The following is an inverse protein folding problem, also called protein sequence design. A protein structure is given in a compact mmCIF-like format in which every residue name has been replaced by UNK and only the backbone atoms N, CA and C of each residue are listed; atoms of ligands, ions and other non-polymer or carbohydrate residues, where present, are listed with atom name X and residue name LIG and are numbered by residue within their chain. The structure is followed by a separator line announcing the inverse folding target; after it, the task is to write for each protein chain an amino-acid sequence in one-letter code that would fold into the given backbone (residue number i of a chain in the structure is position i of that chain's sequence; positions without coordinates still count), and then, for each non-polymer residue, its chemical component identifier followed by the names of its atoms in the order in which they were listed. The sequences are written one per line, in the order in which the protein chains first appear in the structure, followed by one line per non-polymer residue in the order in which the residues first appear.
data_IF_026655049462
#
_entry.id   IF_026655049462
#
_cell.length_a   1.000
_cell.length_b   1.000
_cell.length_c   1.000
_cell.angle_alpha   90.00
_cell.angle_beta   90.00
_cell.angle_gamma   90.00
#
_symmetry.space_group_name_H-M   'P 1'
#
loop_
_entity.id
_entity.type
_entity.pdbx_description
1 polymer ?
#
# COMPACT_ATOMS: atom_id res chain seq x y z
N UNK A 1 -13.20 10.89 -7.80
CA UNK A 1 -12.25 10.91 -6.60
C UNK A 1 -13.55 10.98 -5.30
N UNK A 2 -14.22 11.41 -5.63
CA UNK A 2 -15.62 11.87 -4.17
C UNK A 2 -16.09 10.68 -3.83
N UNK A 3 -16.73 9.65 -5.26
CA UNK A 3 -17.21 8.02 -4.93
C UNK A 3 -16.50 7.50 -3.77
N UNK A 4 -14.88 7.16 -4.51
CA UNK A 4 -14.02 6.56 -3.65
C UNK A 4 -14.02 7.43 -2.18
N UNK A 5 -13.63 8.40 -1.91
CA UNK A 5 -13.65 8.97 -0.60
C UNK A 5 -14.89 8.43 0.45
N UNK A 6 -16.00 8.83 0.15
CA UNK A 6 -17.24 8.48 0.33
C UNK A 6 -17.10 6.96 0.79
N UNK A 7 -17.02 6.00 -0.68
CA UNK A 7 -17.10 4.51 0.11
C UNK A 7 -16.37 4.33 1.32
N UNK A 8 -15.24 4.93 0.78
CA UNK A 8 -13.98 4.44 2.22
C UNK A 8 -14.19 5.32 3.32
N UNK A 9 -14.93 6.12 3.57
CA UNK A 9 -15.70 6.69 5.16
C UNK A 9 -16.52 6.26 5.39
N UNK A 10 -17.44 5.63 4.74
CA UNK A 10 -18.35 4.09 5.45
C UNK A 10 -17.66 3.26 6.60
N UNK A 11 -17.14 3.32 6.24
CA UNK A 11 -15.75 1.76 6.80
C UNK A 11 -14.42 2.93 7.76
N UNK A 12 -14.12 3.49 7.54
CA UNK A 12 -13.14 4.74 8.18
C UNK A 12 -13.28 5.89 8.31
N UNK A 13 -13.59 5.72 10.14
CA UNK A 13 -13.93 6.75 10.97
C UNK A 13 -13.28 8.04 11.16
N UNK A 14 -13.87 9.12 11.42
CA UNK A 14 -12.85 10.59 11.81
C UNK A 14 -11.16 10.21 11.12
N UNK A 15 -11.48 9.90 9.82
CA UNK A 15 -9.84 10.44 9.44
C UNK A 15 -10.18 11.07 7.70
N UNK A 16 -11.04 11.91 7.38
CA UNK A 16 -11.03 12.07 5.90
C UNK A 16 -10.02 13.19 5.40
N UNK A 17 -9.00 13.49 6.67
CA UNK A 17 -7.28 13.74 5.33
C UNK A 17 -6.92 12.13 5.33
N UNK A 18 -6.49 11.91 5.65
CA UNK A 18 -6.06 10.20 5.98
C UNK A 18 -6.59 9.58 4.58
N UNK A 19 -8.06 9.53 4.53
CA UNK A 19 -8.76 8.79 3.23
C UNK A 19 -8.10 9.49 1.97
N UNK A 20 -8.48 11.19 1.68
CA UNK A 20 -8.16 11.82 0.85
C UNK A 20 -6.44 11.60 0.72
N UNK A 21 -4.88 11.60 1.30
CA UNK A 21 -3.73 11.50 1.44
C UNK A 21 -3.79 9.96 0.35
N UNK A 22 -4.38 9.00 0.91
CA UNK A 22 -4.10 7.66 0.69
C UNK A 22 -4.71 7.64 -0.97
N UNK A 23 -6.09 8.26 -0.86
CA UNK A 23 -6.65 8.68 -2.48
C UNK A 23 -5.68 9.24 -3.25
N UNK A 24 -4.91 10.00 -3.25
CA UNK A 24 -3.96 11.24 -3.94
C UNK A 24 -2.87 9.95 -4.19
N UNK A 25 -2.43 8.97 -3.18
CA UNK A 25 -0.94 8.58 -3.11
C UNK A 25 -1.49 7.62 -4.40
N UNK A 26 -2.80 6.51 -4.22
CA UNK A 26 -3.28 6.00 -5.43
C UNK A 26 -3.25 6.62 -6.54
N UNK A 27 -4.00 7.14 -6.90
CA UNK A 27 -4.09 7.93 -7.87
C UNK A 27 -3.05 8.71 -8.37
N UNK A 28 -1.73 9.22 -7.78
CA UNK A 28 -0.68 9.72 -8.41
C UNK A 28 0.22 8.54 -8.35
N UNK A 29 -0.29 7.16 -8.43
CA UNK A 29 0.73 6.29 -8.76
C UNK A 29 2.12 6.01 -7.61
N UNK A 30 1.97 6.68 -6.65
CA UNK A 30 2.82 6.76 -5.77
C UNK A 30 2.69 5.75 -4.42
N UNK A 31 3.88 5.24 -3.75
CA UNK A 31 3.72 4.75 -2.48
C UNK A 31 3.33 5.57 -1.40
N UNK A 32 3.10 4.69 -0.26
CA UNK A 32 2.64 5.72 0.78
C UNK A 32 3.82 5.08 1.97
N UNK A 33 4.21 5.41 2.84
CA UNK A 33 4.97 5.19 4.20
C UNK A 33 3.82 6.07 5.84
N UNK A 34 3.50 4.97 6.38
CA UNK A 34 2.53 5.61 7.27
C UNK A 34 3.85 4.95 8.37
N UNK A 35 3.93 6.28 9.56
CA UNK A 35 4.30 6.17 11.00
C UNK A 35 3.71 6.28 11.54
N UNK A 36 3.40 5.06 12.34
CA UNK A 36 2.24 4.80 13.46
C UNK A 36 2.46 3.72 14.63
N UNK A 37 1.88 3.94 15.81
CA UNK A 37 1.73 2.96 16.67
C UNK A 37 1.22 1.78 15.71
N UNK A 38 1.40 0.55 16.58
CA UNK A 38 -0.17 -0.30 15.81
C UNK A 38 -1.40 -0.21 16.41
N UNK A 39 -2.27 -1.13 15.46
CA UNK A 39 -3.48 -1.28 16.27
C UNK A 39 -4.71 0.47 15.36
N UNK A 40 -3.96 0.85 14.66
CA UNK A 40 -4.15 2.32 14.28
C UNK A 40 -5.38 1.94 12.40
N UNK A 41 -5.31 1.28 12.50
CA UNK A 41 -6.38 0.75 11.32
C UNK A 41 -5.83 0.74 10.05
N UNK A 42 -4.87 0.76 9.79
CA UNK A 42 -3.79 0.72 8.86
C UNK A 42 -3.95 -0.45 7.50
N UNK A 43 -4.42 -1.85 8.26
CA UNK A 43 -4.47 -3.08 7.44
C UNK A 43 -5.82 -2.57 6.70
N UNK A 44 -6.87 -2.05 7.59
CA UNK A 44 -8.50 -1.70 7.60
C UNK A 44 -8.52 -0.96 6.36
N UNK A 45 -7.82 0.35 6.53
CA UNK A 45 -7.47 1.46 5.49
C UNK A 45 -7.18 0.81 4.11
N UNK A 46 -6.17 -0.07 4.30
CA UNK A 46 -5.33 -0.41 2.76
C UNK A 46 -6.59 -1.64 2.02
N UNK A 47 -7.39 -2.22 2.73
CA UNK A 47 -7.89 -3.28 2.22
C UNK A 47 -9.43 -2.98 1.28
N UNK A 48 -10.13 -1.49 2.40
CA UNK A 48 -11.04 -0.80 2.01
C UNK A 48 -10.74 -0.67 0.87
N UNK A 49 -9.64 0.21 0.20
CA UNK A 49 -9.52 1.15 -1.09
C UNK A 49 -9.21 0.07 -1.83
N UNK A 50 -8.86 -1.23 -1.17
CA UNK A 50 -8.28 -2.03 -2.10
C UNK A 50 -9.89 -2.81 -2.93
N UNK A 51 -10.99 -3.15 -2.29
CA UNK A 51 -12.46 -3.61 -2.16
C UNK A 51 -13.16 -2.12 -3.18
N UNK A 52 -12.31 -1.08 -2.53
CA UNK A 52 -13.71 0.17 -3.42
C UNK A 52 -13.12 0.14 -5.34
N UNK A 53 -11.57 -0.49 -5.08
CA UNK A 53 -11.19 -0.01 -6.70
C UNK A 53 -11.25 -1.48 -7.49
N UNK A 54 -11.77 -2.79 -6.96
CA UNK A 54 -11.68 -3.63 -7.55
C UNK A 54 -10.40 -4.24 -7.55
N UNK A 55 -9.68 -3.81 -6.86
CA UNK A 55 -7.79 -4.29 -7.17
C UNK A 55 -8.01 -5.17 -6.07
N UNK A 56 -6.75 -6.54 -6.19
CA UNK A 56 -6.16 -7.55 -5.48
C UNK A 56 -5.28 -6.79 -4.05
N UNK A 57 -5.62 -7.33 -3.09
CA UNK A 57 -4.99 -6.98 -1.85
C UNK A 57 -4.01 -7.77 -1.11
N UNK A 58 -3.02 -7.44 -0.66
CA UNK A 58 -2.26 -8.48 0.36
C UNK A 58 -1.73 -7.87 1.24
N UNK A 59 -1.51 -8.14 2.65
CA UNK A 59 -0.28 -8.24 3.27
C UNK A 59 0.10 -9.29 3.44
N UNK A 60 1.96 -7.89 3.45
CA UNK A 60 2.90 -9.41 4.78
C UNK A 60 3.50 -7.77 6.01
N UNK A 61 3.52 -8.95 6.75
CA UNK A 61 4.15 -8.77 8.13
C UNK A 61 5.39 -8.94 7.91
N UNK A 62 6.59 -7.88 8.10
CA UNK A 62 7.96 -7.40 8.19
C UNK A 62 8.56 -8.41 9.14
N UNK A 63 9.15 -9.54 9.04
CA UNK A 63 9.81 -10.16 10.44
C UNK A 63 11.59 -10.22 10.09
N UNK A 64 12.24 -10.55 11.44
CA UNK A 64 13.38 -10.34 10.93
C UNK A 64 13.96 -11.62 10.10
N UNK A 65 13.32 -12.87 10.22
CA UNK A 65 13.45 -14.35 9.05
C UNK A 65 13.61 -13.72 7.72
N UNK A 66 12.60 -13.00 7.58
CA UNK A 66 11.84 -12.57 6.33
C UNK A 66 13.25 -12.54 5.00
N UNK A 67 12.84 -13.13 4.01
CA UNK A 67 13.70 -13.32 2.95
C UNK A 67 13.12 -12.80 1.79
N UNK A 68 13.81 -12.13 0.77
CA UNK A 68 13.23 -11.51 -0.37
C UNK A 68 12.77 -12.60 -1.60
N UNK A 69 13.08 -14.21 -1.37
CA UNK A 69 12.40 -14.87 -2.17
C UNK A 69 10.88 -15.21 -1.46
N UNK A 70 10.73 -14.65 -0.22
CA UNK A 70 9.40 -14.79 0.44
C UNK A 70 8.13 -14.01 -0.03
N UNK A 71 8.58 -12.65 -0.27
CA UNK A 71 7.80 -11.45 -0.93
C UNK A 71 7.56 -11.56 -2.81
N UNK A 72 9.04 -11.81 -3.55
CA UNK A 72 9.00 -11.99 -5.07
C UNK A 72 8.46 -13.21 -5.32
N UNK A 73 9.02 -14.37 -4.83
CA UNK A 73 8.71 -15.49 -5.23
C UNK A 73 9.79 -16.38 -5.83
N UNK A 74 9.64 -17.41 -6.13
CA UNK A 74 10.53 -18.76 -6.57
C UNK A 74 10.35 -19.59 -7.30
N UNK A 75 11.07 -20.20 -8.37
CA UNK A 75 10.77 -21.62 -8.97
C UNK A 75 10.42 -22.66 -8.57
N UNK A 76 9.22 -23.89 -8.66
CA UNK A 76 9.28 -24.78 -7.98
C UNK A 76 8.75 -25.64 -8.97
N UNK A 77 9.60 -26.76 -8.86
CA UNK A 77 9.26 -28.11 -9.32
C UNK A 77 7.80 -29.03 -9.79
N UNK A 78 6.99 -28.30 -10.86
CA UNK A 78 5.89 -29.47 -10.60
C UNK A 78 5.92 -31.04 -11.64
N UNK A 79 6.12 -31.92 -10.07
CA UNK A 79 6.29 -33.11 -9.90
C UNK A 79 5.24 -33.98 -11.77
N UNK A 80 3.83 -32.58 -12.15
CA UNK A 80 2.96 -33.78 -12.72
C UNK A 80 3.49 -33.04 -14.12
N UNK A 81 3.98 -31.86 -14.06
CA UNK A 81 4.29 -31.85 -15.75
C UNK A 81 5.96 -31.82 -15.92
N UNK A 82 6.61 -32.09 -14.92
CA UNK A 82 8.39 -32.07 -15.18
C UNK A 82 8.86 -30.91 -15.28
N UNK A 83 7.80 -29.49 -15.12
CA UNK A 83 8.82 -28.45 -15.63
C UNK A 83 9.05 -27.32 -14.21
N UNK A 84 9.82 -26.52 -14.38
CA UNK A 84 9.82 -25.41 -12.56
C UNK A 84 9.11 -24.41 -13.33
N UNK A 85 7.97 -24.10 -12.62
CA UNK A 85 7.11 -23.07 -12.86
C UNK A 85 7.06 -21.71 -11.45
N UNK A 86 6.70 -20.65 -12.31
CA UNK A 86 6.68 -19.89 -11.14
C UNK A 86 5.99 -19.98 -10.25
N UNK A 87 6.13 -19.70 -8.95
CA UNK A 87 5.04 -19.05 -7.39
C UNK A 87 5.27 -17.44 -7.56
N UNK A 88 4.42 -16.98 -7.93
CA UNK A 88 4.52 -15.51 -7.20
C UNK A 88 3.92 -15.67 -6.08
N UNK A 89 4.89 -14.45 -5.50
CA UNK A 89 4.94 -14.26 -4.20
C UNK A 89 3.97 -13.10 -3.76
N UNK A 90 3.45 -12.36 -2.61
CA UNK A 90 3.11 -11.55 -2.43
C UNK A 90 2.85 -9.94 -3.11
N UNK A 91 4.25 -9.79 -3.95
CA UNK A 91 4.55 -8.45 -4.33
C UNK A 91 3.47 -8.60 -5.47
N UNK A 92 2.89 -9.64 -6.47
CA UNK A 92 1.91 -9.99 -7.33
C UNK A 92 0.51 -9.76 -6.75
N UNK A 93 0.12 -8.51 -6.67
CA UNK A 93 -0.93 -7.88 -6.20
C UNK A 93 -0.88 -6.32 -6.47
N UNK A 94 -2.26 -5.88 -6.58
CA UNK A 94 -2.64 -4.39 -6.60
C UNK A 94 -2.20 -3.32 -5.72
N UNK A 95 -2.71 -3.85 -4.65
CA UNK A 95 -2.44 -3.03 -3.41
C UNK A 95 -1.88 -3.92 -2.37
N UNK A 96 -0.18 -3.83 -1.92
CA UNK A 96 -0.03 -4.19 -0.57
C UNK A 96 0.11 -3.37 0.11
N UNK A 97 -0.24 -4.11 1.39
CA UNK A 97 0.24 -3.43 3.10
C UNK A 97 1.46 -4.05 3.47
N UNK A 98 3.27 -3.61 3.13
CA UNK A 98 4.29 -3.91 3.55
C UNK A 98 3.94 -3.48 4.91
N UNK A 99 3.99 -4.56 6.13
CA UNK A 99 3.69 -4.06 8.08
C UNK A 99 5.08 -3.83 8.39
N UNK A 100 5.64 -3.22 9.03
CA UNK A 100 6.35 -3.00 9.64
C UNK A 100 7.97 -3.63 8.59
N UNK A 101 7.59 -2.58 8.17
CA UNK A 101 9.47 -2.99 7.12
C UNK A 101 10.59 -2.58 7.68
N UNK A 102 10.52 -1.59 8.71
CA UNK A 102 11.78 -1.69 9.17
C UNK A 102 12.22 -2.87 10.06
N UNK A 103 11.08 -3.89 10.11
CA UNK A 103 12.03 -5.16 11.20
C UNK A 103 12.65 -6.21 10.40
N UNK A 104 11.96 -6.25 8.96
CA UNK A 104 13.24 -6.94 7.78
C UNK A 104 14.63 -6.84 7.62
N UNK A 105 15.22 -7.67 7.83
CA UNK A 105 16.52 -7.02 7.10
C UNK A 105 16.76 -6.33 5.66
N UNK A 106 18.01 -5.88 5.51
CA UNK A 106 18.15 -4.91 4.55
C UNK A 106 17.93 -5.22 3.21
N UNK A 107 18.29 -6.27 2.83
CA UNK A 107 17.75 -7.10 1.47
C UNK A 107 16.52 -7.37 1.20
N UNK A 108 15.89 -8.00 2.13
CA UNK A 108 14.79 -8.14 1.77
C UNK A 108 13.67 -6.49 1.74
N UNK A 109 13.85 -5.23 2.46
CA UNK A 109 13.70 -4.11 2.16
C UNK A 109 14.02 -3.63 1.03
N UNK A 110 15.57 -3.91 0.30
CA UNK A 110 15.77 -3.59 -1.05
C UNK A 110 14.83 -4.35 -2.13
N UNK A 111 14.58 -5.34 -1.74
CA UNK A 111 13.58 -6.03 -2.66
C UNK A 111 12.22 -5.62 -2.85
N UNK A 112 11.80 -5.20 -2.05
CA UNK A 112 10.48 -4.28 -1.65
C UNK A 112 10.45 -2.89 -2.44
N UNK A 113 11.62 -2.14 -2.33
CA UNK A 113 11.88 -0.97 -2.84
C UNK A 113 12.22 -0.96 -4.42
N UNK A 114 12.61 -2.18 -4.46
CA UNK A 114 12.98 -2.48 -6.29
C UNK A 114 11.79 -2.61 -6.50
N UNK A 115 11.04 -3.29 -6.39
CA UNK A 115 9.60 -3.42 -7.07
C UNK A 115 8.76 -2.26 -6.71
N UNK A 116 8.93 -1.12 -6.04
CA UNK A 116 8.41 -0.35 -6.01
C UNK A 116 8.68 0.82 -7.16
N UNK A 117 9.53 0.49 -7.20
CA UNK A 117 10.45 1.81 -8.24
C UNK A 117 9.95 0.80 -9.71
N UNK A 118 10.33 -0.03 -9.87
CA UNK A 118 10.42 -0.95 -11.53
C UNK A 118 9.24 -1.19 -11.59
N UNK A 119 8.28 -1.19 -10.77
CA UNK A 119 7.16 -2.39 -11.21
C UNK A 119 7.49 -3.61 -11.70
N UNK A 120 8.44 -3.81 -11.54
CA UNK A 120 8.75 -5.51 -11.89
C UNK A 120 9.21 -6.23 -10.85
N UNK A 121 9.79 -7.54 -10.89
CA UNK A 121 10.98 -8.27 -10.21
C UNK A 121 11.29 -9.28 -10.76
N UNK A 122 12.49 -9.67 -10.90
CA UNK A 122 13.00 -10.72 -10.89
C UNK A 122 13.62 -11.57 -10.30
N UNK A 123 12.80 -13.35 -11.09
CA UNK A 123 13.10 -14.38 -10.32
C UNK A 123 13.65 -15.19 -11.35
N UNK A 124 14.88 -15.80 -10.71
CA UNK A 124 15.63 -16.65 -11.23
C UNK A 124 16.40 -16.35 -12.75
N UNK A 125 16.49 -15.04 -13.10
CA UNK A 125 17.06 -14.36 -14.23
C UNK A 125 16.04 -13.98 -15.14
N UNK A 126 14.50 -14.22 -14.56
CA UNK A 126 13.77 -13.52 -15.40
C UNK A 126 12.41 -12.83 -14.80
N UNK A 127 12.47 -11.52 -15.44
CA UNK A 127 11.99 -10.50 -15.24
C UNK A 127 10.00 -10.56 -15.50
N UNK A 128 9.87 -10.28 -14.41
CA UNK A 128 8.34 -10.55 -14.13
C UNK A 128 7.71 -9.06 -14.07
N UNK A 129 6.81 -8.81 -14.90
CA UNK A 129 5.64 -7.55 -14.30
C UNK A 129 5.11 -7.58 -13.61
N UNK A 130 4.53 -6.31 -12.78
CA UNK A 130 4.18 -6.53 -11.15
C UNK A 130 2.25 -5.69 -12.24
N UNK A 131 1.53 -6.27 -11.40
CA UNK A 131 -0.20 -6.51 -11.97
C UNK A 131 -0.48 -4.57 -11.82
N UNK A 132 -0.88 -3.67 -12.68
CA UNK A 132 -1.15 -2.60 -13.33
C UNK A 132 -3.03 -2.49 -12.28
N UNK A 133 -2.76 -1.32 -11.80
CA UNK A 133 -2.01 -0.29 -10.82
C UNK A 133 -1.23 -1.24 -9.30
N UNK A 134 0.46 -0.97 -9.32
CA UNK A 134 0.82 -1.44 -8.24
C UNK A 134 1.49 -0.12 -7.01
N UNK A 135 0.67 -0.16 -5.81
CA UNK A 135 0.99 0.94 -4.84
C UNK A 135 1.09 -0.26 -3.82
N UNK A 136 2.16 0.08 -3.01
CA UNK A 136 2.88 -0.34 -1.57
C UNK A 136 2.27 1.18 -1.00
N UNK A 137 1.39 0.47 0.66
CA UNK A 137 1.56 1.36 1.78
C UNK A 137 2.24 0.25 2.85
N UNK A 138 3.18 0.84 2.75
CA UNK A 138 4.21 0.62 3.53
C UNK A 138 4.15 1.70 5.40
N UNK A 139 4.36 0.09 6.07
CA UNK A 139 4.15 0.80 7.99
C UNK A 139 5.78 0.61 8.37
N UNK A 140 5.57 1.77 9.66
CA UNK A 140 6.89 1.37 10.42
C UNK A 140 6.39 1.96 11.56
N UNK A 141 6.89 1.07 12.94
CA UNK A 141 6.65 1.53 13.72
C UNK A 141 7.84 2.59 14.84
N UNK A 142 7.33 4.00 14.87
CA UNK A 142 8.92 4.57 15.49
C UNK A 142 9.28 4.25 16.88
N UNK A 143 8.55 3.70 17.62
CA UNK A 143 8.90 3.42 19.28
C UNK A 143 10.06 2.21 18.92
N UNK A 144 9.67 1.27 18.08
CA UNK A 144 10.72 -0.07 18.24
C UNK A 144 11.85 0.00 17.53
N UNK A 145 12.86 0.50 18.56
CA UNK A 145 14.09 0.25 18.20
C UNK A 145 15.42 -0.64 18.39
N UNK A 146 14.74 -1.73 19.09
CA UNK A 146 15.25 -2.83 19.33
C UNK A 146 15.02 -3.67 17.95
N UNK A 147 16.24 -4.45 17.24
CA UNK A 147 15.75 -5.82 16.39
C UNK A 147 15.33 -4.83 15.37
N UNK A 148 15.55 -3.45 14.82
CA UNK A 148 14.97 -2.44 13.67
C UNK A 148 15.87 -1.97 12.49
N UNK A 149 15.65 -2.09 11.38
CA UNK A 149 16.67 -1.59 10.45
C UNK A 149 16.02 -0.03 9.85
N UNK A 150 16.72 1.00 10.51
CA UNK A 150 15.95 1.92 9.83
C UNK A 150 15.96 2.05 8.17
N UNK A 151 14.90 2.74 7.46
CA UNK A 151 15.09 2.87 6.15
C UNK A 151 16.43 4.26 6.04
N UNK A 152 17.35 3.93 5.19
CA UNK A 152 17.88 5.71 5.18
C UNK A 152 16.93 6.43 4.08
N UNK A 153 17.64 7.78 3.96
CA UNK A 153 16.62 8.81 3.30
C UNK A 153 17.02 8.41 2.30
N UNK A 154 17.57 8.11 1.44
CA UNK A 154 17.45 7.79 0.30
C UNK A 154 17.04 6.71 -0.01
N UNK A 155 16.35 6.21 0.41
CA UNK A 155 15.31 5.09 0.20
C UNK A 155 14.20 5.33 0.99
N UNK A 156 13.60 6.31 2.23
CA UNK A 156 12.25 6.87 1.98
C UNK A 156 12.16 7.54 0.87
N UNK A 157 12.99 8.44 -0.03
CA UNK A 157 12.46 9.51 -0.75
C UNK A 157 11.93 7.96 -2.45
N UNK A 158 11.67 7.22 -2.41
CA UNK A 158 10.84 6.32 -2.53
C UNK A 158 9.10 6.35 -2.25
N UNK A 159 9.41 6.93 -1.29
CA UNK A 159 7.75 7.28 -1.05
C UNK A 159 6.94 8.32 -1.39
N UNK A 160 5.96 8.55 -2.07
CA UNK A 160 5.42 9.96 -2.67
C UNK A 160 5.47 10.50 -1.39
N UNK A 161 4.48 10.22 -0.11
CA UNK A 161 4.30 10.81 1.04
C UNK A 161 4.59 9.64 2.50
N UNK A 162 4.88 10.71 3.49
CA UNK A 162 5.03 9.92 4.43
C UNK A 162 3.64 10.55 5.48
N UNK A 163 3.46 9.85 6.30
CA UNK A 163 1.85 10.17 6.94
C UNK A 163 1.97 9.55 8.01
N UNK A 164 0.96 10.14 9.03
CA UNK A 164 0.36 9.55 10.24
C UNK A 164 -1.24 9.12 10.32
N UNK A 165 -1.58 8.25 10.67
CA UNK A 165 -2.80 7.97 11.01
C UNK A 165 -3.66 8.64 12.34
N UNK A 166 -3.04 8.29 13.25
CA UNK A 166 -3.09 9.11 14.78
C UNK A 166 -4.28 8.30 15.30
N UNK A 167 -4.29 8.53 16.85
CA UNK A 167 -5.38 8.21 17.70
C UNK A 167 -6.78 8.48 17.16
N UNK A 168 -8.39 8.17 17.26
CA UNK A 168 -9.57 8.86 16.87
C UNK A 168 -9.42 9.86 18.19
N UNK A 169 -9.95 10.66 18.19
CA UNK A 169 -10.91 11.33 19.21
C UNK A 169 -12.35 10.42 20.17
N UNK A 170 -12.13 11.09 21.07
CA UNK A 170 -13.33 10.49 21.91
C UNK A 170 -14.69 10.17 20.88
N UNK A 171 -15.60 11.23 20.65
CA UNK A 171 -16.01 11.62 19.65
C UNK A 171 -15.99 10.14 18.10
N UNK A 172 -15.20 10.00 17.87
CA UNK A 172 -14.43 9.11 16.69
C UNK A 172 -14.63 7.50 17.33
N UNK A 173 -14.46 7.12 18.26
CA UNK A 173 -14.31 6.13 18.99
C UNK A 173 -15.79 5.43 19.03
N UNK A 174 -16.56 6.52 20.44
CA UNK A 174 -17.92 6.27 20.18
C UNK A 174 -18.48 5.80 19.08
N UNK A 175 -18.53 6.66 18.02
CA UNK A 175 -19.38 6.51 16.82
C UNK A 175 -18.20 4.62 16.22
N UNK A 176 -17.23 4.61 16.53
CA UNK A 176 -16.37 3.03 15.93
C UNK A 176 -17.41 2.67 17.02
N UNK A 177 -17.64 2.24 18.10
CA UNK A 177 -18.11 1.44 18.51
C UNK A 177 -19.85 1.51 18.67
N UNK A 178 -20.39 2.39 18.23
CA UNK A 178 -21.75 2.23 17.72
C UNK A 178 -22.27 1.76 16.73
N UNK A 179 -21.39 2.46 15.24
CA UNK A 179 -21.51 1.49 13.98
C UNK A 179 -21.08 -0.37 14.34
N UNK A 180 -20.15 -0.50 14.81
CA UNK A 180 -19.89 -1.32 15.48
C UNK A 180 -21.05 -3.01 15.66
N UNK A 181 -21.52 -1.97 16.90
CA UNK A 181 -22.47 -2.45 17.34
C UNK A 181 -24.27 -2.58 16.47
N UNK A 182 -24.23 -1.63 15.62
CA UNK A 182 -25.82 -1.28 14.82
C UNK A 182 -25.30 -2.22 13.52
N UNK A 183 -23.84 -2.51 12.97
CA UNK A 183 -23.61 -3.58 12.18
C UNK A 183 -23.25 -5.39 12.32
N UNK A 184 -23.63 -5.51 13.85
CA UNK A 184 -23.42 -7.07 14.77
C UNK A 184 -22.65 -7.93 13.62
N UNK A 185 -21.65 -7.79 12.54
CA UNK A 185 -20.85 -8.34 11.81
C UNK A 185 -19.70 -7.63 11.95
N UNK A 186 -18.12 -8.22 12.14
CA UNK A 186 -16.74 -8.21 11.84
C UNK A 186 -16.57 -7.83 10.20
N UNK A 187 -16.96 -7.92 9.35
CA UNK A 187 -17.09 -7.79 8.39
C UNK A 187 -17.44 -6.48 7.98
N UNK A 188 -17.10 -5.80 6.61
CA UNK A 188 -17.51 -3.94 6.10
C UNK A 188 -17.95 -4.77 4.93
N UNK A 189 -19.28 -4.32 4.23
CA UNK A 189 -19.92 -3.96 3.33
C UNK A 189 -19.44 -2.77 1.90
N UNK A 190 -18.38 -3.43 1.84
CA UNK A 190 -17.65 -1.91 0.51
C UNK A 190 -18.01 -2.27 -0.84
N UNK A 191 -18.65 -1.31 -1.19
CA UNK A 191 -18.93 -1.49 -2.82
C UNK A 191 -17.76 -1.23 -4.01
N UNK A 192 -17.17 -1.64 -4.78
CA UNK A 192 -16.73 -1.50 -6.05
C UNK A 192 -17.07 -0.07 -7.28
N UNK A 193 -16.38 0.48 -6.63
CA UNK A 193 -17.12 2.11 -7.22
C UNK A 193 -16.31 2.46 -8.52
N UNK A 194 -14.81 1.94 -8.45
CA UNK A 194 -13.85 2.15 -9.83
C UNK A 194 -13.32 0.94 -10.37
N UNK A 195 -12.96 0.47 -11.82
CA UNK A 195 -12.25 -0.48 -11.81
C UNK A 195 -10.98 -0.27 -12.26
N UNK A 196 -10.11 -1.35 -11.87
CA UNK A 196 -8.70 -1.03 -11.85
C UNK A 196 -8.10 -0.25 -13.40
N UNK A 197 -8.61 -0.94 -14.28
CA UNK A 197 -8.22 -0.35 -15.56
C UNK A 197 -8.39 0.97 -15.49
N UNK A 198 -9.46 1.51 -14.89
CA UNK A 198 -9.80 3.68 -14.97
C UNK A 198 -9.35 3.93 -13.87
N UNK A 199 -8.46 3.38 -12.79
CA UNK A 199 -7.48 4.06 -12.00
C UNK A 199 -6.29 4.13 -12.69
N UNK A 200 -5.42 3.31 -13.65
CA UNK A 200 -4.70 3.25 -14.57
C UNK A 200 -4.92 4.44 -15.31
N UNK A 201 -6.19 4.48 -15.65
CA UNK A 201 -6.14 5.69 -17.07
C UNK A 201 -6.55 6.85 -16.58
N UNK A 202 -6.85 6.87 -14.66
CA UNK A 202 -6.60 8.30 -14.04
C UNK A 202 -4.91 8.66 -14.08
N UNK A 203 -4.45 7.82 -13.44
CA UNK A 203 -3.29 7.87 -13.19
C UNK A 203 -2.17 8.30 -14.45
N UNK A 204 -2.50 7.85 -15.88
CA UNK A 204 -1.91 8.24 -16.75
C UNK A 204 -2.96 9.94 -17.61
N UNK A 205 -3.84 10.27 -16.68
CA UNK A 205 -4.08 11.70 -16.97
C UNK A 205 -3.99 12.70 -16.16
N UNK A 206 -2.95 12.29 -15.08
CA UNK A 206 -2.84 13.03 -14.28
C UNK A 206 -0.81 14.06 -15.19
N UNK A 207 -0.51 13.01 -16.11
CA UNK A 207 0.20 12.97 -16.58
C UNK A 207 0.36 14.71 -18.22
N UNK A 208 -1.42 14.66 -17.95
CA UNK A 208 -1.57 15.95 -19.32
C UNK A 208 -2.35 17.01 -18.35
N UNK A 209 -2.06 17.06 -16.94
CA UNK A 209 -2.23 18.81 -16.32
C UNK A 209 -1.32 19.77 -16.62
N UNK A 210 -2.28 20.41 -17.14
CA UNK A 210 -0.81 21.58 -17.48
C UNK A 210 -0.65 22.54 -15.74
N UNK A 211 0.59 22.55 -16.22
CA UNK A 211 1.22 23.55 -14.73
C UNK A 211 1.45 24.91 -15.68
N UNK A 212 1.32 25.70 -14.99
CA UNK A 212 1.48 27.18 -15.35
C UNK A 212 3.21 27.09 -15.10
N UNK A 213 4.24 28.11 -16.03
CA UNK A 213 5.64 27.86 -15.74
C UNK A 213 6.00 29.21 -14.45
N UNK A 214 5.10 29.67 -14.35
CA UNK A 214 5.64 30.62 -12.84
C UNK A 214 4.97 29.66 -11.71
N UNK A 215 3.97 28.53 -11.71
CA UNK A 215 4.23 27.29 -10.64
C UNK A 215 5.73 26.46 -11.08
N UNK A 216 5.90 26.05 -11.50
CA UNK A 216 7.30 25.56 -12.14
C UNK A 216 8.44 25.80 -11.50
N UNK A 217 8.35 27.65 -11.62
CA UNK A 217 9.27 28.25 -10.71
C UNK A 217 9.46 28.75 -9.67
N UNK A 218 8.12 28.46 -9.08
CA UNK A 218 8.36 28.14 -7.06
C UNK A 218 8.56 26.87 -6.79
N UNK A 219 8.11 25.73 -7.46
CA UNK A 219 8.23 24.34 -7.01
C UNK A 219 10.01 23.99 -7.38
N UNK A 220 10.75 25.19 -7.78
CA UNK A 220 12.13 24.42 -7.52
C UNK A 220 12.94 25.64 -6.99
N UNK A 221 12.14 26.60 -6.54
CA UNK A 221 13.03 27.42 -5.52
C UNK A 221 12.51 26.66 -4.21
#
# INVERSE_FOLDING_TARGET
ANNLMSEVAKVIIGKPENIRKVAIGILANGNILIEDNPGLAKTLMANTFAHALGCKFKRVQFTPDLLPADIIGTYMYDQKTGEFRPRFGPLFTNILLADEINRAPPKTQAALLEAMEEKQVTIEGITHKLPAPFVTMATQNPIEQEGTYPLPEAQMDRFLMKMSMGYPSMDEEKAILQRRKLRGKDGYDVEQVVEPRKVVAMQKALETVHIDPAILGYIVQ
#
